data_IF_492626987406
#
_entry.id   IF_492626987406
#
_cell.length_a   1.000
_cell.length_b   1.000
_cell.length_c   1.000
_cell.angle_alpha   90.00
_cell.angle_beta   90.00
_cell.angle_gamma   90.00
#
_symmetry.space_group_name_H-M   'P 1'
#
loop_
_entity.id
_entity.type
_entity.pdbx_description
1 polymer ?
#
# COMPACT_ATOMS: atom_id res chain seq x y z
N UNK A 1 0.77 83.19 -0.84
CA UNK A 1 0.87 81.82 -0.23
C UNK A 1 -0.46 80.60 -0.58
N UNK A 2 0.05 79.66 -1.19
CA UNK A 2 -0.71 78.56 -2.17
C UNK A 2 -0.84 77.49 -1.03
N UNK A 3 -1.41 77.01 0.00
CA UNK A 3 -1.27 75.53 0.56
C UNK A 3 -2.12 74.60 -0.27
N UNK A 4 -0.77 73.50 -0.41
CA UNK A 4 -1.41 72.37 -1.28
C UNK A 4 -1.82 71.13 -0.14
N UNK A 5 -3.28 70.82 -0.26
CA UNK A 5 -4.02 70.02 0.35
C UNK A 5 -3.67 68.54 -0.34
N UNK A 6 -2.80 67.89 1.05
CA UNK A 6 -2.26 66.36 0.25
C UNK A 6 -4.19 65.42 0.90
N UNK A 7 -4.36 65.03 -0.13
CA UNK A 7 -5.65 63.78 0.24
C UNK A 7 -4.85 62.60 0.18
N UNK A 8 -4.79 62.21 1.56
CA UNK A 8 -4.30 60.72 1.61
C UNK A 8 -5.76 59.80 1.09
N UNK A 9 -5.20 58.65 0.39
CA UNK A 9 -6.20 57.99 0.00
C UNK A 9 -5.92 56.39 0.07
N UNK A 10 -6.98 56.16 1.84
CA UNK A 10 -6.51 55.30 2.17
C UNK A 10 -7.01 53.91 1.27
N UNK A 11 -6.55 53.53 1.10
CA UNK A 11 -6.76 51.93 0.51
C UNK A 11 -7.02 51.23 1.09
N UNK A 12 -8.34 50.72 1.66
CA UNK A 12 -8.40 49.58 2.31
C UNK A 12 -8.51 48.12 1.77
N UNK A 13 -7.84 47.39 2.38
CA UNK A 13 -7.50 46.29 2.33
C UNK A 13 -8.67 45.18 2.53
N UNK A 14 -9.79 44.58 2.15
CA UNK A 14 -10.43 43.85 2.50
C UNK A 14 -10.09 42.51 1.82
N UNK A 15 -9.77 41.43 3.23
CA UNK A 15 -9.56 40.31 2.96
C UNK A 15 -10.49 39.42 2.52
N UNK A 16 -10.00 38.64 1.16
CA UNK A 16 -11.23 37.83 0.57
C UNK A 16 -11.08 36.59 1.49
N UNK A 17 -11.70 36.14 2.81
CA UNK A 17 -12.27 34.93 3.11
C UNK A 17 -12.10 33.91 1.85
N UNK A 18 -11.20 33.10 1.31
CA UNK A 18 -11.84 32.26 0.66
C UNK A 18 -12.47 30.95 1.49
N UNK A 19 -13.52 31.02 1.31
CA UNK A 19 -14.31 29.80 1.73
C UNK A 19 -14.16 28.77 1.05
N UNK A 20 -13.38 28.12 1.23
CA UNK A 20 -13.10 26.57 0.44
C UNK A 20 -14.77 25.97 0.96
N UNK A 21 -15.76 25.34 -0.16
CA UNK A 21 -16.73 25.44 0.27
C UNK A 21 -16.56 23.60 0.12
N UNK A 22 -16.56 23.06 1.20
CA UNK A 22 -16.10 21.20 1.62
C UNK A 22 -17.12 20.52 0.30
N UNK A 23 -16.48 19.83 -0.42
CA UNK A 23 -17.19 19.23 -1.59
C UNK A 23 -17.55 17.81 -0.78
N UNK A 24 -18.83 17.63 -0.33
CA UNK A 24 -19.47 16.52 0.00
C UNK A 24 -19.50 14.85 -1.01
N UNK A 25 -18.65 14.38 -0.67
CA UNK A 25 -18.91 12.97 -1.66
C UNK A 25 -20.30 12.63 -1.95
N UNK A 26 -20.48 12.36 -3.22
CA UNK A 26 -22.23 11.88 -3.49
C UNK A 26 -22.17 9.99 -3.48
N UNK A 27 -21.17 9.62 -3.36
CA UNK A 27 -21.19 8.49 -2.99
C UNK A 27 -20.46 7.84 -1.53
N UNK A 28 -20.86 6.32 -1.27
CA UNK A 28 -21.13 5.88 -0.05
C UNK A 28 -19.53 6.27 0.30
N UNK A 29 -19.30 5.75 1.68
CA UNK A 29 -17.67 5.13 1.66
C UNK A 29 -17.53 3.54 1.48
N UNK A 30 -16.52 3.48 0.69
CA UNK A 30 -16.13 1.72 0.25
C UNK A 30 -16.20 1.51 1.96
N UNK A 31 -17.11 0.21 2.01
CA UNK A 31 -17.08 -0.92 3.26
C UNK A 31 -15.63 -1.90 2.94
N UNK A 32 -15.26 -2.23 3.89
CA UNK A 32 -13.96 -3.46 4.27
C UNK A 32 -14.15 -4.06 4.48
N UNK A 33 -14.40 -5.74 3.87
CA UNK A 33 -14.77 -7.21 4.62
C UNK A 33 -13.28 -7.68 4.78
N UNK A 34 -12.82 -8.21 5.48
CA UNK A 34 -11.65 -9.07 6.22
C UNK A 34 -11.93 -10.37 4.83
N UNK A 35 -10.76 -10.50 4.26
CA UNK A 35 -10.75 -11.70 3.68
C UNK A 35 -9.88 -13.15 3.93
N UNK A 36 -8.65 -12.42 4.59
CA UNK A 36 -7.58 -13.45 5.09
C UNK A 36 -6.09 -12.32 5.88
N UNK A 37 -5.68 -13.18 6.56
CA UNK A 37 -4.39 -12.89 6.67
C UNK A 37 -3.51 -14.23 6.38
N UNK A 38 -1.76 -13.51 6.16
CA UNK A 38 -0.91 -14.51 5.53
C UNK A 38 0.26 -14.18 6.55
N UNK A 39 0.62 -15.09 6.96
CA UNK A 39 1.84 -15.33 7.32
C UNK A 39 3.13 -15.74 6.77
N UNK A 40 3.61 -14.93 6.15
CA UNK A 40 4.71 -14.85 5.15
C UNK A 40 6.36 -15.18 5.44
N UNK A 41 6.70 -16.23 5.28
CA UNK A 41 8.01 -16.90 5.71
C UNK A 41 8.89 -16.62 4.38
N UNK A 42 10.23 -15.66 4.91
CA UNK A 42 11.13 -14.82 4.16
C UNK A 42 12.22 -15.92 3.85
N UNK A 43 12.88 -15.87 2.84
CA UNK A 43 14.39 -15.99 3.18
C UNK A 43 15.78 -15.00 2.94
N UNK A 44 17.16 -15.65 2.75
CA UNK A 44 17.65 -14.59 3.11
C UNK A 44 17.61 -13.69 1.79
N UNK A 45 17.92 -12.17 2.31
CA UNK A 45 17.36 -10.91 1.22
C UNK A 45 18.93 -10.91 0.44
N UNK A 46 18.84 -10.13 -0.50
CA UNK A 46 19.89 -9.71 -1.53
C UNK A 46 19.82 -8.47 -1.97
N UNK A 47 20.87 -8.10 -2.26
CA UNK A 47 20.80 -6.63 -3.32
C UNK A 47 21.06 -6.83 -4.40
N UNK A 48 20.73 -6.44 -5.58
CA UNK A 48 21.39 -6.27 -6.48
C UNK A 48 22.02 -4.66 -6.89
N UNK A 49 21.93 -3.76 -6.07
CA UNK A 49 22.48 -2.69 -5.93
C UNK A 49 21.62 -1.71 -6.77
N UNK A 50 22.97 -0.40 -6.28
CA UNK A 50 22.35 1.29 -6.74
C UNK A 50 21.99 1.25 -8.97
N UNK A 51 20.99 1.27 -9.00
CA UNK A 51 20.51 1.56 -10.34
C UNK A 51 20.02 2.83 -10.74
N UNK A 52 19.99 3.30 -12.30
CA UNK A 52 19.11 4.31 -12.63
C UNK A 52 17.78 4.64 -11.83
N UNK A 53 16.55 3.54 -11.12
CA UNK A 53 15.84 3.87 -10.83
C UNK A 53 16.00 4.03 -9.41
N UNK A 54 17.08 3.28 -8.66
CA UNK A 54 16.82 3.54 -7.08
C UNK A 54 17.50 1.91 -6.59
N UNK A 55 17.96 1.80 -5.45
CA UNK A 55 18.02 0.43 -5.14
C UNK A 55 16.68 -0.54 -4.81
N UNK A 56 17.92 -1.53 -5.66
CA UNK A 56 17.21 -2.65 -5.67
C UNK A 56 17.33 -3.80 -4.60
N UNK A 57 16.70 -4.40 -4.13
CA UNK A 57 16.86 -5.56 -3.40
C UNK A 57 15.54 -6.54 -3.34
N UNK A 58 15.70 -7.36 -2.91
CA UNK A 58 14.76 -8.90 -3.08
C UNK A 58 15.04 -9.16 -2.42
N UNK A 59 13.64 -10.15 -1.68
CA UNK A 59 13.46 -10.95 -0.75
C UNK A 59 12.60 -12.08 -1.05
N UNK A 60 13.54 -13.17 -1.13
CA UNK A 60 12.79 -14.76 -1.43
C UNK A 60 11.56 -14.72 -0.58
N UNK A 61 10.53 -15.08 -1.07
CA UNK A 61 9.09 -15.76 -0.14
C UNK A 61 9.30 -18.03 -0.18
N UNK A 62 9.71 -18.15 0.72
CA UNK A 62 9.77 -19.44 1.04
C UNK A 62 8.76 -20.08 1.52
N UNK A 63 7.94 -19.45 1.62
CA UNK A 63 6.42 -20.09 2.15
C UNK A 63 5.48 -19.89 3.28
N UNK A 64 4.92 -20.11 4.09
CA UNK A 64 4.21 -19.85 5.01
C UNK A 64 2.75 -20.60 5.29
N UNK A 65 1.92 -19.79 5.60
CA UNK A 65 0.47 -20.24 5.56
C UNK A 65 -0.67 -18.73 5.68
N UNK A 66 -1.62 -19.02 5.85
CA UNK A 66 -2.64 -18.12 4.94
C UNK A 66 -4.01 -18.62 5.53
N UNK A 67 -4.70 -17.70 6.02
CA UNK A 67 -6.36 -17.93 7.08
C UNK A 67 -7.13 -17.13 6.91
N UNK A 68 -8.44 -17.38 6.81
CA UNK A 68 -9.38 -16.65 6.59
C UNK A 68 -10.97 -17.23 6.51
N UNK A 69 -11.91 -16.55 6.49
CA UNK A 69 -13.50 -17.10 6.38
C UNK A 69 -13.53 -17.96 5.68
N UNK A 70 -13.26 -17.91 4.46
CA UNK A 70 -13.39 -18.37 3.15
C UNK A 70 -12.53 -19.25 2.53
N UNK A 71 -11.34 -19.31 2.57
CA UNK A 71 -10.04 -20.07 2.18
C UNK A 71 -9.06 -20.43 3.17
N UNK A 72 -7.97 -20.87 3.30
CA UNK A 72 -6.96 -21.19 3.94
C UNK A 72 -6.43 -22.18 3.11
N UNK A 73 -4.73 -22.29 3.98
CA UNK A 73 -4.08 -22.80 2.78
C UNK A 73 -2.84 -22.65 2.93
N UNK A 74 -1.77 -22.83 2.10
CA UNK A 74 -0.52 -22.42 2.24
C UNK A 74 0.07 -21.53 1.40
N UNK A 75 1.29 -20.96 1.20
CA UNK A 75 2.33 -20.38 0.54
C UNK A 75 2.89 -20.92 -0.01
N UNK A 76 3.07 -21.18 -1.29
CA UNK A 76 4.03 -21.99 -2.57
C UNK A 76 5.53 -21.14 -2.18
N UNK A 77 6.80 -22.18 -1.91
CA UNK A 77 7.96 -21.60 -1.89
C UNK A 77 8.35 -21.25 -3.17
N UNK A 78 9.06 -19.73 -3.79
CA UNK A 78 9.59 -19.98 -5.15
C UNK A 78 9.02 -18.43 -5.33
N UNK A 79 8.61 -17.67 -4.99
CA UNK A 79 8.44 -16.26 -5.12
C UNK A 79 9.36 -15.48 -4.25
N UNK A 80 9.01 -13.86 -4.95
CA UNK A 80 9.74 -13.04 -3.87
C UNK A 80 9.38 -11.72 -4.09
N UNK A 81 9.55 -10.66 -2.86
CA UNK A 81 9.44 -9.47 -2.91
C UNK A 81 10.56 -8.45 -3.69
N UNK A 82 10.40 -8.05 -4.85
CA UNK A 82 11.16 -7.43 -5.50
C UNK A 82 11.00 -5.50 -5.20
N UNK A 83 11.68 -5.12 -4.27
CA UNK A 83 11.86 -3.93 -3.40
C UNK A 83 12.85 -3.15 -4.09
N UNK A 84 12.29 -2.09 -4.67
CA UNK A 84 13.24 -0.57 -5.08
C UNK A 84 12.53 0.65 -4.15
N UNK A 85 14.22 0.82 -3.87
CA UNK A 85 13.89 2.13 -2.71
C UNK A 85 14.52 2.94 -3.60
N UNK A 86 13.79 4.62 -3.51
CA UNK A 86 14.07 5.40 -4.34
C UNK A 86 15.69 5.93 -3.59
N UNK A 87 16.16 6.59 -4.61
CA UNK A 87 17.64 7.68 -4.46
C UNK A 87 17.38 8.45 -2.88
N UNK A 88 16.67 9.42 -2.87
CA UNK A 88 16.57 9.77 -1.76
C UNK A 88 16.09 8.71 -0.02
N UNK A 89 16.42 7.65 -0.43
CA UNK A 89 15.77 6.20 0.80
C UNK A 89 14.38 6.38 1.00
N UNK A 90 13.83 7.62 1.04
CA UNK A 90 12.40 7.91 2.02
C UNK A 90 11.22 6.85 1.50
N UNK A 91 11.17 6.31 0.16
CA UNK A 91 10.21 5.24 -0.69
C UNK A 91 10.71 4.06 -0.90
N UNK A 92 10.05 3.55 -0.60
CA UNK A 92 10.43 1.90 -1.08
C UNK A 92 8.82 1.33 -1.89
N UNK A 93 8.98 0.99 -3.30
CA UNK A 93 7.76 0.54 -3.67
C UNK A 93 8.24 -1.33 -3.61
N UNK A 94 7.15 -1.96 -3.30
CA UNK A 94 7.34 -3.15 -2.93
C UNK A 94 6.49 -4.16 -4.43
N UNK A 95 7.09 -5.41 -4.77
CA UNK A 95 6.18 -5.81 -5.73
C UNK A 95 6.52 -7.53 -5.14
N UNK A 96 5.60 -8.06 -4.37
CA UNK A 96 5.63 -9.09 -4.01
C UNK A 96 4.75 -10.31 -5.28
N UNK A 97 5.44 -11.46 -5.84
CA UNK A 97 5.23 -11.97 -6.72
C UNK A 97 5.12 -13.42 -6.20
N UNK A 98 4.37 -13.96 -5.57
CA UNK A 98 4.34 -15.65 -5.32
C UNK A 98 2.60 -15.93 -5.74
N UNK A 99 2.78 -17.58 -5.48
CA UNK A 99 1.34 -18.36 -5.20
C UNK A 99 0.90 -18.35 -3.89
N UNK A 100 -0.04 -18.55 -4.05
CA UNK A 100 -0.88 -19.89 -2.73
C UNK A 100 -1.68 -21.00 -3.34
N UNK A 101 -1.53 -21.48 -2.37
CA UNK A 101 -1.90 -22.99 -2.37
C UNK A 101 -3.28 -23.50 -1.61
N UNK A 102 -4.48 -23.72 -1.67
CA UNK A 102 -5.69 -23.91 -1.04
C UNK A 102 -5.76 -25.09 -0.21
N UNK A 103 -6.45 -25.31 0.70
CA UNK A 103 -6.53 -26.25 1.59
C UNK A 103 -7.37 -27.71 0.20
N UNK A 104 -7.43 -27.55 -0.56
CA UNK A 104 -8.23 -28.16 -1.45
C UNK A 104 -7.55 -28.10 -2.94
N UNK A 105 -6.19 -27.69 -2.84
CA UNK A 105 -5.26 -27.88 -3.68
C UNK A 105 -5.39 -27.31 -4.99
N UNK A 106 -6.06 -26.10 -4.63
CA UNK A 106 -6.09 -25.04 -5.56
C UNK A 106 -5.04 -24.28 -5.78
N UNK A 107 -4.29 -23.74 -6.99
CA UNK A 107 -3.33 -22.92 -6.82
C UNK A 107 -3.75 -21.62 -7.64
N UNK A 108 -3.53 -20.05 -6.39
CA UNK A 108 -3.70 -18.98 -7.28
C UNK A 108 -2.72 -18.36 -6.86
N UNK A 109 -2.36 -17.48 -8.05
CA UNK A 109 -1.04 -16.56 -7.88
C UNK A 109 -1.48 -15.01 -7.58
N UNK A 110 -0.60 -14.48 -6.93
CA UNK A 110 -0.27 -13.28 -6.03
C UNK A 110 0.58 -12.53 -6.99
N UNK A 111 0.01 -11.52 -6.84
CA UNK A 111 0.80 -9.58 -7.46
C UNK A 111 0.08 -9.00 -6.11
N UNK A 112 1.28 -8.71 -5.13
CA UNK A 112 0.91 -7.87 -4.16
C UNK A 112 2.09 -6.60 -4.08
N UNK A 113 1.41 -5.24 -4.96
CA UNK A 113 1.93 -4.10 -5.08
C UNK A 113 1.82 -3.35 -4.14
N UNK A 114 3.11 -2.73 -3.09
CA UNK A 114 3.25 -2.15 -2.14
C UNK A 114 4.07 -0.27 -2.33
N UNK A 115 3.67 0.26 -0.63
CA UNK A 115 4.19 1.08 -1.31
C UNK A 115 4.96 1.32 0.49
N UNK A 116 6.19 0.98 0.96
CA UNK A 116 6.50 1.72 2.30
C UNK A 116 7.19 3.18 2.32
N UNK A 117 6.96 4.19 3.26
CA UNK A 117 7.38 5.65 3.14
C UNK A 117 7.62 5.76 4.94
N UNK A 118 8.58 6.41 4.41
CA UNK A 118 9.44 7.25 6.15
C UNK A 118 9.49 8.71 5.52
N UNK A 119 8.71 9.32 6.74
CA UNK A 119 8.69 11.20 6.25
C UNK A 119 8.88 11.52 7.75
N UNK A 120 8.30 12.86 7.46
CA UNK A 120 7.47 13.54 8.66
C UNK A 120 6.69 14.74 7.80
N UNK A 121 5.34 14.43 9.00
CA UNK A 121 4.46 15.19 8.44
C UNK A 121 4.46 17.27 8.86
N UNK A 122 3.65 17.85 8.80
CA UNK A 122 3.83 18.95 8.81
C UNK A 122 4.16 19.84 10.12
N UNK A 123 3.90 19.12 11.24
CA UNK A 123 4.56 19.82 12.24
C UNK A 123 6.04 19.32 12.73
N UNK A 124 6.66 18.02 11.66
CA UNK A 124 8.23 18.02 12.00
C UNK A 124 8.19 16.72 13.15
N UNK A 125 7.10 15.96 12.81
CA UNK A 125 6.82 14.19 13.45
C UNK A 125 6.82 13.43 12.41
N UNK A 126 7.84 12.47 12.74
CA UNK A 126 8.02 11.30 11.94
C UNK A 126 6.88 10.13 11.56
N UNK A 127 6.43 10.07 10.36
CA UNK A 127 5.95 9.49 10.05
C UNK A 127 5.96 8.41 9.35
N UNK A 128 4.86 7.54 8.97
CA UNK A 128 5.51 5.81 8.59
C UNK A 128 4.25 5.12 7.81
N UNK A 129 4.18 5.27 6.69
CA UNK A 129 3.46 4.39 6.23
C UNK A 129 3.51 3.01 4.99
N UNK A 130 2.76 1.77 5.08
CA UNK A 130 3.04 0.69 5.02
C UNK A 130 1.79 0.00 4.30
N UNK A 131 1.52 0.00 3.38
CA UNK A 131 0.09 -0.42 2.05
C UNK A 131 0.48 -1.00 1.29
N UNK A 132 -0.04 -2.01 0.66
CA UNK A 132 -0.29 -2.74 -0.35
C UNK A 132 -1.64 -3.03 -1.25
N UNK A 133 -1.69 -3.22 -2.36
CA UNK A 133 -2.95 -3.70 -2.88
C UNK A 133 -2.87 -5.15 -3.67
N UNK A 134 -3.17 -6.17 -3.26
CA UNK A 134 -3.18 -7.47 -3.61
C UNK A 134 -3.92 -7.48 -4.80
N UNK A 135 -3.63 -8.31 -5.71
CA UNK A 135 -4.60 -8.95 -6.49
C UNK A 135 -4.14 -10.44 -7.07
N UNK A 136 -5.09 -11.07 -6.82
CA UNK A 136 -5.17 -12.85 -7.34
C UNK A 136 -5.57 -13.29 -8.51
N UNK A 137 -5.16 -13.95 -8.83
CA UNK A 137 -5.75 -14.99 -9.95
C UNK A 137 -5.86 -16.09 -9.71
N UNK A 138 -7.06 -16.65 -9.64
CA UNK A 138 -7.66 -17.85 -9.11
C UNK A 138 -8.30 -18.61 -10.69
N UNK A 139 -8.14 -19.92 -10.97
CA UNK A 139 -8.45 -20.68 -11.91
C UNK A 139 -10.06 -20.43 -12.22
N UNK A 140 -10.65 -20.03 -13.55
CA UNK A 140 -12.21 -19.42 -13.66
C UNK A 140 -13.31 -20.11 -13.33
N UNK A 141 -12.76 -21.76 -13.25
CA UNK A 141 -13.66 -22.63 -12.86
C UNK A 141 -13.69 -23.12 -11.18
N UNK A 142 -12.62 -22.28 -10.54
CA UNK A 142 -12.98 -22.84 -9.18
C UNK A 142 -13.93 -21.69 -8.24
N UNK A 143 -14.09 -22.41 -7.01
CA UNK A 143 -15.05 -21.64 -6.34
C UNK A 143 -14.17 -20.69 -5.46
N UNK A 144 -13.11 -19.70 -5.95
CA UNK A 144 -12.13 -19.20 -5.78
C UNK A 144 -12.13 -18.11 -6.68
N UNK A 145 -12.52 -17.87 -8.01
CA UNK A 145 -12.85 -17.47 -9.20
C UNK A 145 -13.55 -16.09 -8.86
N UNK A 146 -14.25 -15.94 -7.38
CA UNK A 146 -14.27 -14.14 -6.74
C UNK A 146 -13.58 -13.69 -6.83
N UNK A 147 -11.94 -14.05 -6.30
CA UNK A 147 -10.67 -13.24 -5.89
C UNK A 147 -10.61 -12.12 -7.45
N UNK A 148 -10.93 -12.98 -8.56
CA UNK A 148 -10.64 -12.30 -9.57
C UNK A 148 -10.98 -10.86 -9.55
N UNK A 149 -12.35 -10.47 -9.16
CA UNK A 149 -13.27 -9.49 -9.54
C UNK A 149 -13.62 -8.78 -8.69
N UNK A 150 -12.21 -8.61 -7.50
CA UNK A 150 -12.76 -7.24 -6.61
C UNK A 150 -11.61 -6.56 -6.46
N UNK A 151 -11.48 -5.47 -5.68
CA UNK A 151 -10.17 -4.58 -5.60
C UNK A 151 -9.95 -4.76 -3.84
N UNK A 152 -8.83 -5.14 -3.61
CA UNK A 152 -7.79 -5.38 -2.04
C UNK A 152 -7.05 -4.30 -1.55
N UNK A 153 -7.38 -4.54 -0.46
CA UNK A 153 -5.80 -3.64 0.36
C UNK A 153 -5.65 -4.62 1.17
N UNK A 154 -4.25 -4.15 1.68
CA UNK A 154 -3.12 -5.39 2.57
C UNK A 154 -2.40 -3.88 3.50
N UNK A 155 -2.81 -4.57 4.74
CA UNK A 155 -1.75 -3.48 5.87
C UNK A 155 -1.01 -5.11 6.54
N UNK A 156 0.51 -4.65 5.87
CA UNK A 156 1.25 -5.45 6.34
C UNK A 156 2.04 -5.08 7.75
N UNK A 157 2.39 -5.94 8.70
CA UNK A 157 3.04 -5.86 10.02
C UNK A 157 4.14 -7.02 9.90
N UNK A 158 5.24 -6.43 10.76
CA UNK A 158 6.46 -7.10 11.07
C UNK A 158 6.22 -7.95 11.90
N UNK A 159 6.70 -9.26 12.26
CA UNK A 159 6.06 -10.39 12.72
C UNK A 159 7.16 -10.69 13.35
N UNK A 160 7.63 -12.24 13.47
CA UNK A 160 9.00 -12.49 14.37
C UNK A 160 9.71 -12.41 12.70
N UNK A 161 11.14 -12.70 13.54
CA UNK A 161 12.51 -12.40 12.36
C UNK A 161 12.56 -13.75 10.96
N UNK A 162 12.26 -13.27 9.88
CA UNK A 162 12.22 -13.79 8.93
C UNK A 162 10.50 -14.39 8.77
N UNK A 163 9.64 -13.57 9.17
CA UNK A 163 8.56 -13.35 8.85
C UNK A 163 7.84 -11.98 8.70
N UNK A 164 6.70 -12.04 7.64
CA UNK A 164 5.53 -10.27 7.67
C UNK A 164 4.40 -11.46 7.78
N UNK A 165 3.91 -10.57 8.07
CA UNK A 165 2.16 -10.67 8.32
C UNK A 165 1.33 -10.19 7.24
N UNK A 166 0.21 -10.07 6.99
CA UNK A 166 -0.30 -9.27 5.66
C UNK A 166 -2.12 -9.59 6.18
N UNK A 167 -2.55 -8.57 6.69
CA UNK A 167 -4.10 -8.68 6.31
C UNK A 167 -4.37 -7.90 5.26
N UNK A 168 -5.51 -8.95 4.73
CA UNK A 168 -5.58 -8.68 3.47
C UNK A 168 -7.46 -8.12 3.48
N UNK A 169 -8.09 -6.94 2.79
CA UNK A 169 -9.61 -6.82 3.31
C UNK A 169 -9.73 -6.11 1.72
N UNK A 170 -11.32 -7.04 1.49
CA UNK A 170 -11.61 -6.83 0.46
C UNK A 170 -12.37 -5.36 -0.04
N UNK A 171 -12.15 -4.36 -0.67
CA UNK A 171 -13.68 -3.11 -1.01
C UNK A 171 -14.57 -3.52 -1.56
N UNK A 172 -15.72 -3.11 -0.75
CA UNK A 172 -17.16 -3.10 -1.32
C UNK A 172 -18.14 -1.98 -1.78
#
# INVERSE_FOLDING_TARGET
>A
MIRSLLIIMAIAFFPVASSAQGITPKAATPEMEFIMQLNVTLGEAYTVGETQAGRRHVIPITGGVFEGPRLHGTIINGGADYQLTSVDGKRTTLEAIYSIKTHDGINIHVRNEGIVYSGRDSDGKETFYFKAAPRFEAPADSKYAWLNNAIYVCSPSFGQPGTITLDVWMVR
#
